data_IF_101838623910
#
_entry.id   IF_101838623910
#
_cell.length_a   1.000
_cell.length_b   1.000
_cell.length_c   1.000
_cell.angle_alpha   90.00
_cell.angle_beta   90.00
_cell.angle_gamma   90.00
#
_symmetry.space_group_name_H-M   'P 1'
#
loop_
_entity.id
_entity.type
_entity.pdbx_description
1 polymer ?
#
# COMPACT_ATOMS: atom_id res chain seq x y z
N UNK A 1 16.72 10.19 -58.23
CA UNK A 1 16.66 10.14 -59.74
C UNK A 1 15.71 9.26 -60.25
N UNK A 2 14.15 10.01 -60.64
CA UNK A 2 13.45 9.23 -61.33
C UNK A 2 13.53 9.26 -62.85
N UNK A 3 14.50 8.02 -62.89
CA UNK A 3 15.08 7.79 -64.65
C UNK A 3 13.50 7.57 -65.40
N UNK A 4 12.74 8.92 -65.95
CA UNK A 4 11.83 8.40 -66.89
C UNK A 4 12.25 7.58 -68.19
N UNK A 5 11.76 6.00 -68.22
CA UNK A 5 11.72 5.55 -69.45
C UNK A 5 11.13 6.25 -70.42
N UNK A 6 11.37 7.04 -71.58
CA UNK A 6 10.59 7.38 -72.48
C UNK A 6 10.81 6.05 -73.44
N UNK A 7 9.45 5.36 -73.58
CA UNK A 7 9.62 4.47 -74.93
C UNK A 7 9.28 5.29 -75.96
N UNK A 8 10.19 5.04 -77.04
CA UNK A 8 10.26 5.29 -78.46
C UNK A 8 9.57 4.45 -79.21
N UNK A 9 8.09 4.34 -79.26
CA UNK A 9 7.28 3.92 -80.16
C UNK A 9 7.64 3.67 -81.81
N UNK A 10 8.61 4.90 -81.99
CA UNK A 10 8.85 4.64 -83.39
C UNK A 10 9.65 4.12 -84.23
N UNK A 11 10.90 3.97 -83.10
CA UNK A 11 12.12 3.38 -83.26
C UNK A 11 12.29 2.16 -83.03
N UNK A 12 11.01 1.43 -81.78
CA UNK A 12 10.88 0.27 -81.58
C UNK A 12 10.11 -0.48 -83.13
N UNK A 13 8.95 0.47 -83.60
CA UNK A 13 8.56 -0.14 -84.83
C UNK A 13 9.49 -0.21 -85.82
N UNK A 14 10.01 0.76 -86.23
CA UNK A 14 11.50 0.78 -86.99
C UNK A 14 11.99 -0.28 -87.03
N UNK A 15 12.94 -0.97 -85.98
CA UNK A 15 13.49 -2.04 -85.83
C UNK A 15 13.07 -3.34 -86.02
N UNK A 16 11.41 -3.15 -85.24
CA UNK A 16 10.94 -4.81 -86.12
C UNK A 16 10.58 -4.99 -87.28
N UNK A 17 10.54 -3.78 -88.40
CA UNK A 17 10.09 -3.59 -89.50
C UNK A 17 11.52 -4.25 -90.08
N UNK A 18 12.51 -3.66 -90.05
CA UNK A 18 13.89 -3.74 -90.51
C UNK A 18 14.46 -5.43 -89.97
N UNK A 19 13.82 -5.67 -89.33
CA UNK A 19 14.07 -7.17 -88.76
C UNK A 19 13.20 -8.52 -89.26
N UNK A 20 12.22 -7.51 -90.30
CA UNK A 20 11.16 -8.19 -91.38
C UNK A 20 9.36 -8.22 -90.28
N UNK A 21 9.53 -7.95 -89.39
CA UNK A 21 7.89 -8.00 -88.95
C UNK A 21 7.21 -6.92 -89.76
N UNK A 22 6.05 -7.45 -89.77
CA UNK A 22 4.93 -6.38 -90.89
C UNK A 22 4.55 -5.54 -90.19
N UNK A 23 4.24 -3.94 -90.99
CA UNK A 23 4.15 -3.13 -90.34
C UNK A 23 3.23 -3.00 -89.35
N UNK A 24 1.74 -3.66 -89.97
CA UNK A 24 0.60 -3.63 -88.78
C UNK A 24 1.17 -4.42 -87.49
N UNK A 25 1.60 -5.14 -87.64
CA UNK A 25 2.23 -6.06 -86.35
C UNK A 25 3.20 -5.54 -85.81
N UNK A 26 4.23 -5.38 -86.20
CA UNK A 26 4.85 -4.06 -85.35
C UNK A 26 4.70 -2.76 -84.78
N UNK A 27 3.21 -2.60 -85.07
CA UNK A 27 2.48 -1.48 -84.47
C UNK A 27 1.69 -1.94 -83.60
N UNK A 28 1.01 -3.19 -83.88
CA UNK A 28 0.34 -3.81 -82.67
C UNK A 28 1.66 -4.09 -81.65
N UNK A 29 2.39 -4.53 -81.32
CA UNK A 29 2.99 -4.96 -80.98
C UNK A 29 4.14 -3.95 -79.70
N UNK A 30 4.49 -3.02 -80.34
CA UNK A 30 4.16 -1.33 -80.01
C UNK A 30 3.79 -0.83 -79.23
N UNK A 31 2.81 -1.04 -79.53
CA UNK A 31 1.00 -0.71 -78.76
C UNK A 31 0.93 -1.36 -77.45
N UNK A 32 0.65 -2.67 -77.57
CA UNK A 32 0.92 -4.01 -76.31
C UNK A 32 2.03 -3.26 -75.37
N UNK A 33 3.15 -2.96 -75.77
CA UNK A 33 4.26 -2.58 -74.82
C UNK A 33 3.88 -1.64 -73.74
N UNK A 34 3.85 -0.19 -74.57
CA UNK A 34 3.43 0.76 -74.07
C UNK A 34 2.22 0.49 -73.13
N UNK A 35 1.45 -0.09 -73.18
CA UNK A 35 0.15 -0.37 -72.15
C UNK A 35 1.00 -0.99 -71.17
N UNK A 36 1.34 -2.30 -71.80
CA UNK A 36 2.40 -2.87 -70.13
C UNK A 36 3.10 -1.79 -69.60
N UNK A 37 4.01 -1.27 -70.20
CA UNK A 37 4.66 -0.15 -69.27
C UNK A 37 3.83 0.85 -68.82
N UNK A 38 3.38 1.59 -68.81
CA UNK A 38 2.28 2.18 -68.81
C UNK A 38 1.40 2.38 -67.41
N UNK A 39 0.53 0.82 -67.41
CA UNK A 39 0.11 -0.21 -66.73
C UNK A 39 0.70 0.36 -64.53
N UNK A 40 1.89 -0.34 -65.03
CA UNK A 40 3.12 -0.84 -63.97
C UNK A 40 3.75 0.43 -63.41
N UNK A 41 3.73 1.40 -64.22
CA UNK A 41 4.51 2.91 -63.84
C UNK A 41 3.47 3.44 -62.64
N UNK A 42 3.65 3.50 -61.42
CA UNK A 42 3.38 4.39 -60.69
C UNK A 42 3.37 6.15 -61.04
N UNK A 43 1.66 5.94 -60.74
CA UNK A 43 1.57 7.23 -61.49
C UNK A 43 1.99 8.53 -60.31
N UNK A 44 2.55 10.37 -61.46
CA UNK A 44 2.46 11.22 -60.50
C UNK A 44 1.50 11.04 -59.57
N UNK A 45 0.15 11.06 -59.82
CA UNK A 45 -0.84 11.11 -58.78
C UNK A 45 -0.51 10.03 -57.96
N UNK A 46 -0.62 8.84 -58.20
CA UNK A 46 -0.09 7.93 -56.75
C UNK A 46 0.89 8.34 -56.00
N UNK A 47 2.16 8.96 -56.36
CA UNK A 47 3.30 9.42 -55.79
C UNK A 47 2.48 10.77 -54.51
N UNK A 48 1.87 11.82 -55.81
CA UNK A 48 1.02 12.83 -54.68
C UNK A 48 0.32 11.91 -53.46
N UNK A 49 -1.03 11.01 -53.45
CA UNK A 49 -1.38 10.30 -52.51
C UNK A 49 -0.46 9.53 -51.62
N UNK A 50 0.38 9.30 -51.47
CA UNK A 50 1.26 8.83 -50.77
C UNK A 50 2.06 10.12 -50.15
N UNK A 51 2.88 11.15 -50.52
CA UNK A 51 2.50 12.79 -49.54
C UNK A 51 2.06 12.91 -49.22
N UNK A 52 0.44 12.73 -49.30
CA UNK A 52 -1.03 13.31 -48.55
C UNK A 52 -0.82 12.66 -47.49
N UNK A 53 -0.75 11.04 -47.54
CA UNK A 53 -0.79 10.01 -46.43
C UNK A 53 -0.05 10.39 -45.25
N UNK A 54 1.60 10.81 -45.79
CA UNK A 54 2.49 11.22 -45.69
C UNK A 54 2.27 12.31 -44.50
N UNK A 55 2.12 13.39 -44.97
CA UNK A 55 1.82 14.55 -44.91
C UNK A 55 0.55 14.37 -43.43
N UNK A 56 0.19 13.96 -43.47
CA UNK A 56 -1.34 13.49 -42.55
C UNK A 56 -0.97 12.90 -41.83
N UNK A 57 -0.40 11.78 -41.88
CA UNK A 57 0.41 10.94 -40.27
C UNK A 57 1.30 11.87 -39.93
N UNK A 58 2.21 12.47 -40.37
CA UNK A 58 2.99 13.67 -39.50
C UNK A 58 2.26 14.56 -38.42
N UNK A 59 0.90 14.76 -39.21
CA UNK A 59 -0.16 15.54 -38.27
C UNK A 59 -0.28 14.94 -37.23
N UNK A 60 -1.15 13.93 -37.42
CA UNK A 60 -1.89 13.19 -36.50
C UNK A 60 -0.19 13.03 -35.42
N UNK A 61 0.17 12.22 -35.83
CA UNK A 61 1.61 12.01 -34.52
C UNK A 61 2.08 13.25 -34.14
N UNK A 62 2.00 14.43 -34.82
CA UNK A 62 2.18 16.02 -33.74
C UNK A 62 1.41 16.11 -32.87
N UNK A 63 0.15 15.14 -33.24
CA UNK A 63 -1.04 15.44 -32.62
C UNK A 63 -0.99 15.17 -31.39
N UNK A 64 -0.91 13.46 -31.52
CA UNK A 64 -0.74 12.34 -30.34
C UNK A 64 0.33 13.16 -29.43
N UNK A 65 1.69 13.56 -30.03
CA UNK A 65 2.58 14.12 -28.81
C UNK A 65 2.02 14.59 -28.04
N UNK A 66 1.61 15.77 -28.55
CA UNK A 66 0.61 16.80 -28.01
C UNK A 66 0.33 16.55 -26.73
N UNK A 67 -0.99 15.83 -27.24
CA UNK A 67 -2.11 15.13 -26.12
C UNK A 67 -1.30 14.17 -25.40
N UNK A 68 0.03 13.76 -25.28
CA UNK A 68 0.79 12.86 -24.42
C UNK A 68 1.30 13.81 -23.51
N UNK A 69 1.63 14.84 -24.20
CA UNK A 69 2.59 15.34 -23.13
C UNK A 69 1.86 16.94 -22.48
N UNK A 70 0.34 16.84 -22.40
CA UNK A 70 -0.51 17.47 -21.64
C UNK A 70 -1.14 16.58 -20.92
N UNK A 71 -1.49 15.04 -20.95
CA UNK A 71 -1.74 13.88 -20.51
C UNK A 71 -0.73 13.77 -19.41
N UNK A 72 0.80 13.89 -19.55
CA UNK A 72 1.21 13.37 -18.76
C UNK A 72 1.88 14.85 -17.75
N UNK A 73 1.42 15.90 -18.03
CA UNK A 73 1.45 17.20 -16.86
C UNK A 73 0.50 17.03 -15.80
N UNK A 74 -1.00 16.84 -16.70
CA UNK A 74 -2.09 16.75 -15.90
C UNK A 74 -1.46 15.39 -15.03
N UNK A 75 -1.39 13.92 -15.11
CA UNK A 75 -1.02 13.31 -13.96
C UNK A 75 0.21 13.57 -12.87
N UNK A 76 1.31 14.30 -13.52
CA UNK A 76 2.25 14.70 -12.45
C UNK A 76 1.51 15.54 -11.55
N UNK A 77 0.75 16.72 -12.37
CA UNK A 77 0.31 17.42 -11.18
C UNK A 77 -1.04 16.92 -10.33
N UNK A 78 -1.36 15.73 -10.75
CA UNK A 78 -2.56 15.37 -9.73
C UNK A 78 -1.70 14.06 -8.51
N UNK A 79 -0.89 13.47 -9.30
CA UNK A 79 0.38 12.98 -8.29
C UNK A 79 1.09 13.73 -6.97
N UNK A 80 1.22 14.85 -7.44
CA UNK A 80 2.14 16.12 -6.86
C UNK A 80 0.78 16.16 -5.30
N UNK A 81 -0.39 16.37 -5.74
CA UNK A 81 -1.78 16.92 -5.17
C UNK A 81 -1.83 15.98 -4.55
N UNK A 82 -1.56 14.53 -4.86
CA UNK A 82 -2.07 12.93 -3.55
C UNK A 82 -1.09 13.13 -2.90
N UNK A 83 0.53 13.56 -3.27
CA UNK A 83 1.29 13.50 -2.33
C UNK A 83 1.34 14.96 -0.95
N UNK A 84 0.80 15.94 -1.16
CA UNK A 84 0.42 16.83 -0.60
C UNK A 84 -0.78 16.50 0.13
N UNK A 85 -1.35 16.58 0.10
CA UNK A 85 -2.53 15.33 1.09
C UNK A 85 -2.35 14.48 1.58
N UNK A 86 -1.71 13.18 0.63
CA UNK A 86 -1.06 12.45 2.09
C UNK A 86 -0.19 12.68 3.36
N UNK A 87 0.89 14.20 2.91
CA UNK A 87 1.72 14.40 3.79
C UNK A 87 1.12 15.28 4.94
N UNK A 88 -0.29 15.88 4.17
CA UNK A 88 -1.53 16.74 5.97
C UNK A 88 -2.18 15.35 6.22
N UNK A 89 -2.21 14.60 5.90
CA UNK A 89 -2.87 13.57 6.57
C UNK A 89 -2.18 13.15 7.45
N UNK A 90 -0.60 11.86 7.01
CA UNK A 90 -0.20 11.77 7.62
C UNK A 90 0.69 12.81 8.88
N UNK A 91 0.81 13.80 8.73
CA UNK A 91 1.26 15.05 9.40
C UNK A 91 0.15 14.98 11.06
N UNK A 92 -1.17 15.25 10.60
CA UNK A 92 -2.38 15.31 11.88
C UNK A 92 -2.18 13.90 11.90
N UNK A 93 -2.34 13.12 11.90
CA UNK A 93 -2.35 11.26 12.29
C UNK A 93 -1.25 11.51 13.34
N UNK A 94 -0.18 12.22 13.38
CA UNK A 94 0.90 12.40 13.83
C UNK A 94 0.81 12.27 14.98
N UNK A 95 0.41 13.85 14.98
CA UNK A 95 0.29 15.18 15.99
C UNK A 95 -0.83 14.16 17.07
N UNK A 96 -2.19 13.68 16.32
CA UNK A 96 -2.94 12.77 17.21
C UNK A 96 -2.83 11.93 17.85
N UNK A 97 -2.10 11.09 17.28
CA UNK A 97 -1.01 10.12 18.08
C UNK A 97 0.04 10.37 19.42
N UNK A 98 0.21 11.38 19.05
CA UNK A 98 1.43 12.19 19.67
C UNK A 98 0.15 12.81 20.97
N UNK A 99 -0.41 13.63 21.22
CA UNK A 99 -1.53 14.19 21.77
C UNK A 99 -2.42 13.03 22.33
N UNK A 100 -3.02 12.17 22.06
CA UNK A 100 -3.37 10.63 23.11
C UNK A 100 -2.34 9.83 23.72
N UNK A 101 -0.58 9.42 23.28
CA UNK A 101 -0.01 9.17 24.27
C UNK A 101 0.38 10.08 25.03
N UNK A 102 0.62 11.69 25.14
CA UNK A 102 0.99 12.05 25.90
C UNK A 102 -0.46 12.13 27.15
N UNK A 103 -1.18 11.75 27.05
CA UNK A 103 -2.70 12.01 27.86
C UNK A 103 -2.48 10.62 28.95
N UNK A 104 -2.21 9.04 27.54
CA UNK A 104 -2.42 8.12 28.63
C UNK A 104 -0.88 7.89 28.98
N UNK A 105 0.53 8.59 28.70
CA UNK A 105 1.51 8.59 29.99
C UNK A 105 1.18 9.22 30.71
N UNK A 106 0.21 10.61 31.26
CA UNK A 106 0.14 11.39 32.29
C UNK A 106 -0.69 10.77 33.37
N UNK A 107 -1.55 9.92 32.51
CA UNK A 107 -3.20 8.74 33.26
C UNK A 107 -1.81 7.68 33.91
N UNK A 108 -1.04 7.30 33.33
CA UNK A 108 -0.32 6.11 34.07
C UNK A 108 0.41 6.25 34.89
N UNK A 109 1.18 7.60 35.19
CA UNK A 109 2.29 8.30 35.68
C UNK A 109 1.38 8.91 37.08
N UNK A 110 0.34 8.87 36.57
CA UNK A 110 -0.72 9.44 38.05
C UNK A 110 -1.04 8.51 39.09
N UNK A 111 -1.31 7.53 38.09
CA UNK A 111 -2.08 6.22 38.68
C UNK A 111 -0.80 5.62 39.57
N UNK A 112 0.67 5.47 39.30
CA UNK A 112 1.62 5.15 40.08
C UNK A 112 1.91 5.94 40.97
N UNK A 113 1.97 7.11 41.01
CA UNK A 113 2.14 8.43 42.03
C UNK A 113 1.17 8.15 43.29
N UNK A 114 0.17 8.18 43.18
CA UNK A 114 -1.28 7.29 43.83
C UNK A 114 -0.80 6.24 44.66
N UNK A 115 -0.86 5.10 43.92
CA UNK A 115 -0.01 4.08 44.17
C UNK A 115 1.36 3.73 45.28
N UNK A 116 2.10 4.70 45.04
CA UNK A 116 3.35 4.75 46.07
C UNK A 116 2.86 5.44 47.07
N UNK A 117 2.19 6.80 46.55
CA UNK A 117 1.85 7.26 48.17
C UNK A 117 0.61 6.48 49.32
N UNK A 118 -0.18 5.69 48.60
CA UNK A 118 -0.35 4.58 49.47
C UNK A 118 0.41 3.99 50.15
N UNK A 119 1.30 3.32 49.83
CA UNK A 119 2.09 1.86 50.09
C UNK A 119 2.79 3.49 51.28
N UNK A 120 3.25 4.45 51.15
CA UNK A 120 4.15 5.14 51.93
C UNK A 120 3.44 5.13 53.12
N UNK A 121 2.01 6.01 53.11
CA UNK A 121 1.13 6.33 54.24
C UNK A 121 0.69 4.79 54.85
N UNK A 122 0.76 3.75 54.47
CA UNK A 122 0.80 2.27 54.98
C UNK A 122 1.49 2.09 55.71
N UNK A 123 2.65 1.68 54.98
CA UNK A 123 3.58 1.52 55.99
C UNK A 123 4.63 2.64 57.18
N UNK A 124 4.37 3.72 57.08
CA UNK A 124 4.07 4.64 58.27
C UNK A 124 3.13 4.49 58.91
N UNK A 125 1.58 4.20 58.70
CA UNK A 125 0.92 3.47 59.80
C UNK A 125 0.90 2.41 60.86
N UNK A 126 1.57 1.13 60.00
CA UNK A 126 2.09 0.08 60.41
C UNK A 126 3.40 0.43 61.51
N UNK A 127 4.01 1.00 61.10
CA UNK A 127 5.55 1.38 62.10
C UNK A 127 5.04 2.44 63.31
N UNK A 128 3.84 3.32 63.18
CA UNK A 128 3.39 3.80 64.11
C UNK A 128 3.04 2.99 65.11
N UNK A 129 1.59 1.94 64.64
CA UNK A 129 0.92 0.79 65.47
C UNK A 129 2.38 -0.11 66.40
N UNK A 130 3.46 -0.63 65.64
CA UNK A 130 4.66 -1.11 66.44
C UNK A 130 5.09 -0.38 67.04
N UNK A 131 5.01 0.90 67.50
CA UNK A 131 6.04 1.73 67.95
C UNK A 131 5.17 2.01 69.43
N UNK A 132 3.99 1.95 69.37
CA UNK A 132 2.96 1.70 70.72
C UNK A 132 3.20 0.72 71.80
N UNK A 133 3.67 1.01 72.97
CA UNK A 133 3.77 -0.11 73.98
C UNK A 133 2.68 -0.82 74.09
N UNK A 134 2.41 -1.95 74.16
CA UNK A 134 1.16 -3.43 74.45
C UNK A 134 0.54 -2.21 75.19
N UNK A 135 -0.79 -2.58 75.25
CA UNK A 135 -2.19 -2.01 76.40
C UNK A 135 -1.74 -2.94 77.82
N UNK A 136 -1.54 -2.84 78.78
CA UNK A 136 -1.16 -3.41 79.60
C UNK A 136 -2.48 -4.64 80.07
N UNK A 137 -2.15 -6.00 80.26
CA UNK A 137 -3.07 -6.99 79.60
C UNK A 137 -4.78 -6.60 80.91
N UNK A 138 -5.50 -6.05 80.38
CA UNK A 138 -6.98 -6.01 81.31
C UNK A 138 -7.22 -7.21 81.28
N UNK A 139 -7.65 -7.59 82.65
CA UNK A 139 -7.85 -8.46 83.18
C UNK A 139 -7.28 -10.00 83.46
N UNK A 140 -6.88 -10.12 84.81
CA UNK A 140 -6.68 -11.64 85.24
C UNK A 140 -8.26 -12.05 85.14
N UNK A 141 -7.59 -13.49 84.53
CA UNK A 141 -9.42 -14.14 84.47
C UNK A 141 -9.44 -14.28 85.83
N UNK A 142 -10.94 -14.19 86.45
CA UNK A 142 -10.77 -14.40 87.94
C UNK A 142 -10.77 -15.89 88.03
N UNK A 143 -10.27 -16.71 89.20
CA UNK A 143 -9.96 -17.83 88.87
C UNK A 143 -11.45 -18.21 89.40
N UNK A 144 -11.96 -19.15 88.58
CA UNK A 144 -13.75 -19.80 89.15
C UNK A 144 -13.22 -19.97 90.97
N UNK A 145 -14.25 -19.60 91.76
CA UNK A 145 -14.83 -19.65 92.72
C UNK A 145 -14.40 -21.28 93.50
N UNK A 146 -13.57 -21.58 93.99
CA UNK A 146 -13.48 -22.87 94.49
C UNK A 146 -14.75 -23.90 94.99
N UNK A 147 -15.80 -24.71 94.09
CA UNK A 147 -16.48 -25.51 94.26
C UNK A 147 -16.44 -26.17 96.01
N UNK A 148 -17.29 -25.46 97.32
CA UNK A 148 -16.83 -26.26 98.12
C UNK A 148 -17.99 -27.81 98.15
N UNK A 149 -16.71 -28.81 97.46
CA UNK A 149 -16.37 -30.38 97.61
C UNK A 149 -16.86 -31.15 98.45
N UNK A 150 -18.35 -31.32 99.35
CA UNK A 150 -18.60 -31.62 100.57
C UNK A 150 -17.51 -33.05 100.25
N UNK A 151 -17.21 -33.62 101.76
CA UNK A 151 -16.28 -35.06 101.96
C UNK A 151 -17.12 -35.99 101.11
N UNK A 152 -16.41 -37.39 100.70
CA UNK A 152 -17.30 -38.03 99.94
C UNK A 152 -17.34 -39.94 101.03
N UNK A 153 -18.57 -39.93 101.39
CA UNK A 153 -18.38 -41.14 101.85
C UNK A 153 -17.01 -42.61 101.68
N UNK A 154 -16.62 -42.76 103.20
CA UNK A 154 -15.62 -44.31 102.88
C UNK A 154 -16.65 -45.74 101.97
N UNK A 155 -15.72 -45.59 101.07
CA UNK A 155 -16.01 -46.61 100.32
C UNK A 155 -15.21 -47.74 100.76
N UNK A 156 -16.14 -49.17 101.20
CA UNK A 156 -15.75 -50.10 102.11
C UNK A 156 -14.44 -51.44 100.97
N UNK A 157 -14.19 -51.20 102.46
CA UNK A 157 -12.35 -52.74 102.33
C UNK A 157 -12.76 -53.65 102.02
N UNK A 158 -12.72 -54.57 100.78
CA UNK A 158 -12.74 -55.71 100.95
C UNK A 158 -12.01 -56.91 101.84
N UNK A 159 -12.55 -57.37 102.70
CA UNK A 159 -12.52 -58.13 103.46
C UNK A 159 -12.59 -59.86 102.88
N UNK A 160 -11.36 -60.70 102.52
CA UNK A 160 -10.72 -61.70 101.84
C UNK A 160 -11.39 -62.76 103.21
N UNK A 161 -12.00 -63.49 102.97
CA UNK A 161 -12.06 -64.92 103.74
C UNK A 161 -11.10 -65.77 104.34
N UNK A 162 -10.42 -66.34 105.24
CA UNK A 162 -9.87 -67.11 105.54
C UNK A 162 -10.50 -68.50 105.87
N UNK A 163 -9.93 -69.99 105.01
CA UNK A 163 -10.36 -71.25 105.19
C UNK A 163 -11.71 -71.74 105.50
#
# INVERSE_FOLDING_TARGET
>A
MSTTIAFDTYAYVKKLRDAGVDERQAGIQAEALVAMVEDRLTTKQDMFMLKRDLAGMETNLRGDIKEMDVKAETRFRELGGKIETMKVEILARVDTKIEASKVDTLKWTAGMFAAQTALIIGAMFAMLKMNQPNPPPTGFPLAPAPEMRLPAPPTPTPVVPPH
#
